data_IF_324280861781
#
_entry.id   IF_324280861781
#
_cell.length_a   1.000
_cell.length_b   1.000
_cell.length_c   1.000
_cell.angle_alpha   90.00
_cell.angle_beta   90.00
_cell.angle_gamma   90.00
#
_symmetry.space_group_name_H-M   'P 1'
#
loop_
_entity.id
_entity.type
_entity.pdbx_description
1 polymer ?
#
# COMPACT_ATOMS: atom_id res chain seq x y z
N UNK A 1 2.36 -18.07 24.85
CA UNK A 1 1.58 -16.76 24.34
C UNK A 1 0.13 -17.42 23.92
N UNK A 2 -0.77 -16.42 24.38
CA UNK A 2 -2.28 -16.67 23.79
C UNK A 2 -2.41 -16.82 22.35
N UNK A 3 -3.03 -17.52 22.07
CA UNK A 3 -3.41 -18.01 20.58
C UNK A 3 -3.97 -16.79 20.19
N UNK A 4 -4.66 -15.47 20.11
CA UNK A 4 -5.29 -14.24 20.02
C UNK A 4 -3.75 -13.52 20.12
N UNK A 5 -2.58 -13.47 20.55
CA UNK A 5 -2.02 -12.38 20.42
C UNK A 5 -0.66 -12.79 19.29
N UNK A 6 -0.76 -14.38 18.79
CA UNK A 6 -0.21 -14.84 17.58
C UNK A 6 -1.23 -14.21 16.57
N UNK A 7 -2.21 -14.41 16.57
CA UNK A 7 -2.87 -13.73 15.48
C UNK A 7 -3.19 -12.42 14.88
N UNK A 8 -3.03 -11.85 16.08
CA UNK A 8 -2.85 -9.92 15.62
C UNK A 8 -1.37 -10.34 15.31
N UNK A 9 -0.02 -10.77 15.72
CA UNK A 9 1.41 -10.87 15.18
C UNK A 9 1.36 -10.70 13.61
N UNK A 10 0.69 -12.15 13.30
CA UNK A 10 0.47 -12.35 12.18
C UNK A 10 -0.50 -11.17 10.88
N UNK A 11 -1.37 -10.83 11.47
CA UNK A 11 -1.89 -9.71 11.44
C UNK A 11 -1.44 -9.06 11.12
N UNK A 12 -0.57 -8.12 11.63
CA UNK A 12 0.40 -7.25 11.99
C UNK A 12 1.57 -7.09 10.55
N UNK A 13 1.73 -8.44 10.07
CA UNK A 13 2.72 -8.69 9.89
C UNK A 13 2.10 -8.84 8.52
N UNK A 14 1.09 -9.43 7.73
CA UNK A 14 -0.03 -8.96 6.71
C UNK A 14 -0.09 -7.53 6.11
N UNK A 15 -0.59 -6.90 7.02
CA UNK A 15 -0.52 -5.56 6.52
C UNK A 15 0.85 -4.61 6.30
N UNK A 16 2.05 -5.48 6.82
CA UNK A 16 3.06 -4.89 6.16
C UNK A 16 3.49 -5.05 5.01
N UNK A 17 3.44 -6.57 4.36
CA UNK A 17 3.57 -7.00 3.48
C UNK A 17 2.68 -6.36 2.61
N UNK A 18 1.16 -6.27 2.46
CA UNK A 18 0.54 -5.61 1.51
C UNK A 18 0.83 -4.17 1.49
N UNK A 19 1.10 -3.44 2.45
CA UNK A 19 2.12 -2.29 2.21
C UNK A 19 3.06 -2.14 1.17
N UNK A 20 3.79 -3.39 1.61
CA UNK A 20 4.92 -3.32 0.38
C UNK A 20 4.84 -3.41 -0.99
N UNK A 21 3.85 -4.37 -1.47
CA UNK A 21 3.23 -4.66 -2.26
C UNK A 21 2.52 -3.57 -2.71
N UNK A 22 1.38 -3.00 -2.30
CA UNK A 22 1.23 -1.24 -2.85
C UNK A 22 2.33 -0.44 -3.16
N UNK A 23 3.21 -0.07 -2.78
CA UNK A 23 4.37 0.44 -2.85
C UNK A 23 5.16 -0.02 -4.06
N UNK A 24 5.19 -0.97 -4.40
CA UNK A 24 5.92 -1.93 -6.27
C UNK A 24 4.85 -1.08 -5.96
N UNK A 25 3.73 -1.44 -6.58
CA UNK A 25 2.30 -1.30 -7.71
C UNK A 25 2.66 0.48 -8.10
N UNK A 26 2.53 0.92 -7.23
CA UNK A 26 2.51 2.89 -7.09
C UNK A 26 3.53 3.12 -7.89
N UNK A 27 4.95 2.42 -7.65
CA UNK A 27 5.95 2.55 -8.48
C UNK A 27 5.99 2.11 -10.01
N UNK A 28 5.35 1.08 -10.14
CA UNK A 28 4.68 1.03 -11.46
C UNK A 28 3.91 1.78 -12.58
N UNK A 29 3.00 2.04 -11.28
CA UNK A 29 2.11 2.82 -12.30
C UNK A 29 2.66 4.05 -12.37
N UNK A 30 3.43 4.66 -11.82
CA UNK A 30 4.25 6.28 -11.59
C UNK A 30 5.31 6.30 -12.85
N UNK A 31 5.93 5.24 -13.15
CA UNK A 31 6.64 4.88 -14.52
C UNK A 31 5.75 4.54 -15.62
N UNK A 32 5.37 4.07 -15.13
CA UNK A 32 3.81 3.94 -16.60
C UNK A 32 3.57 5.19 -17.06
N UNK A 33 3.43 6.38 -16.06
CA UNK A 33 2.28 7.27 -15.99
C UNK A 33 3.66 8.00 -16.84
N UNK A 34 4.73 7.89 -16.49
CA UNK A 34 5.97 8.66 -16.90
C UNK A 34 6.36 8.71 -18.82
N UNK A 35 5.97 6.92 -19.07
CA UNK A 35 6.39 6.57 -19.55
C UNK A 35 5.47 7.25 -20.95
N UNK A 36 3.99 7.07 -20.53
CA UNK A 36 2.71 7.73 -21.69
C UNK A 36 3.11 8.97 -21.62
N UNK A 37 3.18 9.95 -20.87
CA UNK A 37 3.19 11.09 -20.85
C UNK A 37 4.47 11.62 -21.76
N UNK A 38 5.86 11.09 -21.77
CA UNK A 38 7.10 11.99 -21.86
C UNK A 38 7.81 11.48 -23.06
N UNK A 39 7.56 9.79 -22.80
CA UNK A 39 8.14 9.01 -23.68
C UNK A 39 7.55 8.22 -25.14
N UNK A 40 5.88 8.52 -24.82
CA UNK A 40 5.28 7.95 -25.69
C UNK A 40 3.92 8.64 -25.47
N UNK A 41 3.09 9.48 -26.00
CA UNK A 41 2.30 10.43 -25.69
C UNK A 41 0.96 9.14 -26.27
N UNK A 42 0.39 9.26 -25.28
CA UNK A 42 -0.71 8.42 -25.40
C UNK A 42 -2.05 9.29 -23.97
N UNK A 43 -3.58 9.01 -24.45
CA UNK A 43 -4.43 9.22 -23.46
C UNK A 43 -4.27 8.77 -22.32
N UNK A 44 -3.52 7.77 -21.70
CA UNK A 44 -3.44 6.62 -20.61
C UNK A 44 -2.69 7.40 -19.87
N UNK A 45 -2.06 8.24 -19.79
CA UNK A 45 -0.97 8.68 -18.81
C UNK A 45 -1.87 9.35 -17.59
N UNK A 46 -2.88 10.06 -17.78
CA UNK A 46 -3.99 10.58 -16.45
C UNK A 46 -4.48 9.17 -16.21
N UNK A 47 -5.13 8.64 -16.61
CA UNK A 47 -5.42 7.11 -15.72
C UNK A 47 -4.59 6.69 -14.74
N UNK A 48 -3.13 6.44 -15.33
CA UNK A 48 -2.10 5.87 -15.03
C UNK A 48 -1.74 6.82 -13.20
N UNK A 49 -1.93 7.82 -13.75
CA UNK A 49 -1.45 8.79 -12.21
C UNK A 49 -2.93 8.75 -11.30
N UNK A 50 -3.96 8.80 -12.06
CA UNK A 50 -5.50 8.17 -11.29
C UNK A 50 -5.16 7.16 -10.55
N UNK A 51 -4.64 5.66 -11.23
CA UNK A 51 -4.36 4.76 -10.37
C UNK A 51 -2.84 4.64 -9.51
N UNK A 52 -2.05 5.54 -9.79
CA UNK A 52 -1.16 5.63 -8.45
C UNK A 52 -1.44 6.27 -7.32
N UNK A 53 -2.49 7.17 -7.47
CA UNK A 53 -3.23 8.05 -6.26
C UNK A 53 -3.75 7.56 -5.39
N UNK A 54 -4.43 6.25 -6.35
CA UNK A 54 -5.79 5.33 -5.40
C UNK A 54 -4.94 4.55 -3.99
N UNK A 55 -3.40 3.59 -5.39
CA UNK A 55 -3.23 2.53 -4.58
C UNK A 55 -2.14 3.46 -3.43
N UNK A 56 -1.41 4.38 -3.82
CA UNK A 56 -1.13 5.30 -2.35
C UNK A 56 -1.79 5.43 -1.10
N UNK A 57 -3.62 5.82 -2.02
CA UNK A 57 -4.31 6.34 -0.89
C UNK A 57 -4.76 5.06 -0.01
N UNK A 58 -4.94 3.80 -0.54
CA UNK A 58 -4.95 2.66 0.17
C UNK A 58 -3.91 2.01 1.05
N UNK A 59 -2.83 2.20 0.32
CA UNK A 59 -1.40 2.21 0.93
C UNK A 59 -1.37 2.74 2.58
N UNK A 60 -1.86 3.84 2.27
CA UNK A 60 -2.34 5.15 3.50
C UNK A 60 -3.04 4.39 4.56
N UNK A 61 -4.38 3.83 4.08
CA UNK A 61 -5.06 3.67 4.77
C UNK A 61 -5.22 2.28 5.65
N UNK A 62 -4.38 1.62 4.89
CA UNK A 62 -3.79 0.03 5.28
C UNK A 62 -2.62 0.54 6.73
N UNK A 63 -2.13 1.48 6.46
CA UNK A 63 -0.89 1.97 7.57
C UNK A 63 -1.34 2.20 8.79
N UNK A 64 -2.72 3.29 8.02
CA UNK A 64 -3.16 3.74 9.84
C UNK A 64 -3.65 2.50 10.45
N UNK A 65 -4.46 1.62 9.65
CA UNK A 65 -5.17 0.54 10.36
C UNK A 65 -3.82 -0.88 11.06
N UNK A 66 -3.17 -1.02 10.11
CA UNK A 66 -1.67 -1.57 10.52
C UNK A 66 -0.88 -1.00 12.23
N UNK A 67 -1.18 0.47 11.78
CA UNK A 67 -0.75 1.19 13.36
C UNK A 67 -1.70 1.39 14.71
N UNK A 68 -2.70 0.90 14.13
CA UNK A 68 -3.93 0.99 15.61
C UNK A 68 -3.88 -0.46 15.61
N UNK A 69 -3.68 -1.38 15.32
CA UNK A 69 -3.21 -3.06 15.85
C UNK A 69 -1.76 -3.08 16.34
N UNK A 70 -0.90 -2.10 15.93
CA UNK A 70 0.12 -2.21 16.57
C UNK A 70 -0.19 -1.91 18.23
N UNK A 71 -0.97 -0.78 17.78
CA UNK A 71 -1.48 -0.14 19.37
C UNK A 71 -1.83 -1.13 20.37
N UNK A 72 -2.41 -1.75 20.25
CA UNK A 72 -3.29 -2.89 20.70
C UNK A 72 -2.55 -4.20 20.79
N UNK A 73 -1.51 -4.29 20.63
CA UNK A 73 -0.41 -4.90 20.55
C UNK A 73 0.50 -4.46 21.84
N UNK A 74 0.77 -3.27 21.91
CA UNK A 74 1.92 -2.64 22.52
C UNK A 74 0.75 -2.63 24.53
N UNK A 75 -0.32 -2.17 24.42
CA UNK A 75 -1.08 -1.99 25.59
C UNK A 75 -1.46 -3.70 26.15
N UNK A 76 -1.18 -4.65 26.13
CA UNK A 76 -1.15 -5.86 26.65
C UNK A 76 0.35 -6.83 27.20
#
# INVERSE_FOLDING_TARGET
MDDKQKELQYKYTDYQRFIGVLLILSMYLFLGAIINTYLRPSEDGVALIGLTLVALSVGFWLHYQQRRIKKLLDKR
#
